data_IF_385914177188
#
_entry.id   IF_385914177188
#
_cell.length_a   1.000
_cell.length_b   1.000
_cell.length_c   1.000
_cell.angle_alpha   90.00
_cell.angle_beta   90.00
_cell.angle_gamma   90.00
#
_symmetry.space_group_name_H-M   'P 1'
#
loop_
_entity.id
_entity.type
_entity.pdbx_description
1 polymer ?
#
# COMPACT_ATOMS: atom_id res chain seq x y z
N UNK A 1 -27.21 20.42 -75.82
CA UNK A 1 -26.11 20.09 -75.18
C UNK A 1 -26.65 18.59 -74.16
N UNK A 2 -25.76 17.84 -74.50
CA UNK A 2 -26.10 16.66 -73.13
C UNK A 2 -25.35 16.60 -71.67
N UNK A 3 -25.99 16.79 -70.95
CA UNK A 3 -25.50 16.70 -69.62
C UNK A 3 -25.10 15.22 -68.83
N UNK A 4 -23.90 14.91 -69.19
CA UNK A 4 -23.03 13.41 -68.36
C UNK A 4 -23.57 13.41 -66.84
N UNK A 5 -24.87 13.10 -66.42
CA UNK A 5 -24.58 12.66 -65.11
C UNK A 5 -23.81 12.07 -64.26
N UNK A 6 -23.19 12.74 -63.51
CA UNK A 6 -21.85 11.54 -63.19
C UNK A 6 -22.16 10.65 -62.11
N UNK A 7 -22.33 9.64 -61.67
CA UNK A 7 -23.12 8.33 -61.22
C UNK A 7 -22.09 8.25 -59.99
N UNK A 8 -22.29 8.31 -59.00
CA UNK A 8 -21.78 8.27 -57.91
C UNK A 8 -21.76 6.79 -57.50
N UNK A 9 -20.59 6.03 -57.87
CA UNK A 9 -20.59 4.63 -57.63
C UNK A 9 -20.38 4.50 -55.66
N UNK A 10 -21.44 4.17 -55.15
CA UNK A 10 -21.44 3.97 -53.81
C UNK A 10 -20.98 2.12 -53.87
N UNK A 11 -19.97 1.95 -53.79
CA UNK A 11 -19.21 0.53 -53.57
C UNK A 11 -19.69 0.15 -52.01
N UNK A 12 -20.38 -0.66 -51.97
CA UNK A 12 -21.39 -1.60 -50.76
C UNK A 12 -19.95 -2.64 -49.86
N UNK A 13 -19.19 -2.06 -49.38
CA UNK A 13 -18.73 -3.14 -48.16
C UNK A 13 -19.26 -4.78 -48.75
N UNK A 14 -18.47 -5.50 -48.66
CA UNK A 14 -18.62 -7.32 -49.19
C UNK A 14 -18.75 -7.78 -47.27
N UNK A 15 -19.13 -8.69 -47.46
CA UNK A 15 -19.03 -9.94 -46.21
C UNK A 15 -17.71 -9.74 -45.88
N UNK A 16 -17.17 -10.00 -46.77
CA UNK A 16 -14.80 -10.59 -46.59
C UNK A 16 -14.36 -9.37 -45.97
N UNK A 17 -14.94 -8.43 -46.57
CA UNK A 17 -13.90 -6.98 -46.16
C UNK A 17 -14.48 -6.57 -44.65
N UNK A 18 -15.82 -6.93 -44.29
CA UNK A 18 -16.34 -6.33 -43.12
C UNK A 18 -15.79 -7.73 -41.97
N UNK A 19 -15.64 -8.55 -42.32
CA UNK A 19 -15.39 -10.19 -41.50
C UNK A 19 -13.94 -9.78 -41.17
N UNK A 20 -13.19 -9.31 -42.26
CA UNK A 20 -11.37 -9.07 -42.29
C UNK A 20 -11.20 -7.89 -41.04
N UNK A 21 -12.03 -7.31 -41.33
CA UNK A 21 -11.75 -5.93 -40.36
C UNK A 21 -12.16 -6.25 -38.88
N UNK A 22 -13.31 -6.87 -38.54
CA UNK A 22 -13.76 -7.16 -37.62
C UNK A 22 -12.41 -8.12 -36.80
N UNK A 23 -11.94 -9.15 -37.67
CA UNK A 23 -11.08 -10.14 -37.11
C UNK A 23 -9.95 -8.88 -36.39
N UNK A 24 -9.43 -7.95 -37.08
CA UNK A 24 -7.90 -7.60 -37.15
C UNK A 24 -8.23 -6.87 -35.58
N UNK A 25 -9.75 -6.01 -35.68
CA UNK A 25 -10.11 -5.00 -34.13
C UNK A 25 -10.66 -6.21 -33.15
N UNK A 26 -10.71 -7.40 -33.47
CA UNK A 26 -10.56 -8.15 -32.11
C UNK A 26 -9.31 -8.38 -31.68
N UNK A 27 -8.18 -8.70 -32.74
CA UNK A 27 -6.55 -9.00 -32.38
C UNK A 27 -6.36 -8.23 -31.13
N UNK A 28 -6.60 -6.56 -31.77
CA UNK A 28 -5.74 -5.79 -31.70
C UNK A 28 -6.34 -5.27 -30.30
N UNK A 29 -7.95 -5.92 -29.67
CA UNK A 29 -8.32 -5.23 -28.55
C UNK A 29 -8.27 -6.60 -27.77
N UNK A 30 -7.74 -8.23 -27.67
CA UNK A 30 -6.88 -9.04 -27.01
C UNK A 30 -5.44 -8.06 -26.76
N UNK A 31 -5.12 -7.52 -27.67
CA UNK A 31 -3.58 -7.33 -27.49
C UNK A 31 -3.16 -6.33 -26.40
N UNK A 32 -4.43 -5.17 -26.32
CA UNK A 32 -4.69 -3.75 -25.76
C UNK A 32 -5.04 -4.49 -23.98
N UNK A 33 -5.98 -5.43 -24.02
CA UNK A 33 -6.51 -6.38 -22.51
C UNK A 33 -5.41 -6.48 -21.76
N UNK A 34 -4.51 -7.80 -22.41
CA UNK A 34 -3.62 -7.96 -22.18
C UNK A 34 -2.35 -6.98 -21.42
N UNK A 35 -2.05 -6.00 -22.23
CA UNK A 35 -0.84 -5.02 -21.93
C UNK A 35 -1.46 -4.14 -20.31
N UNK A 36 -2.94 -4.12 -20.51
CA UNK A 36 -3.54 -3.14 -19.51
C UNK A 36 -3.33 -4.10 -18.07
N UNK A 37 -3.82 -5.30 -18.42
CA UNK A 37 -3.27 -5.99 -16.27
C UNK A 37 -2.57 -5.32 -16.08
N UNK A 38 -1.15 -5.35 -17.08
CA UNK A 38 0.33 -5.53 -16.04
C UNK A 38 0.32 -3.80 -15.81
N UNK A 39 -0.11 -3.21 -16.51
CA UNK A 39 -0.15 -1.52 -15.99
C UNK A 39 -0.81 -1.11 -15.19
N UNK A 40 -2.15 -1.73 -14.89
CA UNK A 40 -2.58 -1.39 -13.57
C UNK A 40 -1.96 -1.93 -12.71
N UNK A 41 -1.64 -3.24 -12.36
CA UNK A 41 -0.46 -4.08 -11.25
C UNK A 41 0.08 -2.60 -10.65
N UNK A 42 0.80 -2.29 -12.03
CA UNK A 42 2.56 -1.51 -11.81
C UNK A 42 1.45 0.15 -10.96
N UNK A 43 0.85 0.28 -11.14
CA UNK A 43 0.03 1.81 -10.85
C UNK A 43 -0.65 1.38 -9.62
N UNK A 44 -0.75 0.14 -9.15
CA UNK A 44 -1.64 0.05 -7.80
C UNK A 44 -0.68 -0.04 -6.70
N UNK A 45 1.32 -0.64 -7.61
CA UNK A 45 1.92 -0.40 -6.43
C UNK A 45 2.33 0.58 -6.35
N UNK A 46 2.44 1.87 -7.12
CA UNK A 46 2.66 3.27 -7.12
C UNK A 46 2.17 4.22 -6.02
N UNK A 47 0.86 3.82 -6.23
CA UNK A 47 -0.41 4.18 -5.23
C UNK A 47 0.30 4.28 -4.17
N UNK A 48 0.16 2.44 -3.64
CA UNK A 48 0.49 1.75 -2.28
C UNK A 48 1.42 2.89 -1.47
N UNK A 49 2.85 3.17 -1.97
CA UNK A 49 4.18 3.77 -2.34
C UNK A 49 3.39 4.83 -2.02
N UNK A 50 2.88 5.95 -2.56
CA UNK A 50 2.54 7.27 -2.41
C UNK A 50 1.60 7.13 -1.06
N UNK A 51 1.26 6.07 -1.06
CA UNK A 51 -0.04 6.00 0.50
C UNK A 51 0.74 5.98 1.64
N UNK A 52 1.93 5.14 1.48
CA UNK A 52 2.97 4.58 2.88
C UNK A 52 3.81 6.03 3.02
N UNK A 53 4.02 7.10 1.48
CA UNK A 53 4.81 8.35 2.02
C UNK A 53 3.52 9.21 2.61
N UNK A 54 2.82 8.97 2.18
CA UNK A 54 1.95 9.82 3.08
C UNK A 54 1.62 9.91 4.42
N UNK A 55 1.73 8.76 4.88
CA UNK A 55 1.62 8.25 6.28
C UNK A 55 3.30 8.53 7.10
N UNK A 56 3.91 8.47 6.61
CA UNK A 56 5.45 9.28 6.54
C UNK A 56 5.57 10.45 6.91
N UNK A 57 4.95 11.21 5.98
CA UNK A 57 4.83 12.88 6.10
C UNK A 57 4.43 13.15 7.30
N UNK A 58 2.88 12.42 7.85
CA UNK A 58 2.10 12.63 8.79
C UNK A 58 2.69 12.12 9.94
N UNK A 59 3.15 11.28 10.16
CA UNK A 59 4.06 10.98 11.36
C UNK A 59 5.14 11.52 11.75
N UNK A 60 5.99 12.90 10.67
CA UNK A 60 6.98 13.26 10.83
C UNK A 60 6.56 14.89 11.20
N UNK A 61 5.18 15.10 10.74
CA UNK A 61 4.47 16.39 11.10
C UNK A 61 4.08 16.32 12.25
N UNK A 62 3.48 15.12 13.12
CA UNK A 62 3.23 15.18 14.37
C UNK A 62 4.37 14.69 14.52
N UNK A 63 5.44 14.41 14.73
CA UNK A 63 6.66 14.52 15.46
C UNK A 63 7.26 15.23 15.64
N UNK A 64 7.22 16.42 14.56
CA UNK A 64 7.98 18.24 14.83
C UNK A 64 7.01 18.71 15.88
N UNK A 65 5.80 18.29 16.35
CA UNK A 65 4.75 18.91 17.00
C UNK A 65 5.06 18.29 18.11
N UNK A 66 5.41 17.37 18.47
CA UNK A 66 6.01 16.33 19.37
C UNK A 66 7.08 16.25 20.15
N UNK A 67 8.27 17.22 20.17
CA UNK A 67 9.34 16.67 20.59
C UNK A 67 10.12 15.65 20.17
N UNK A 68 9.53 15.05 18.49
CA UNK A 68 10.50 14.57 18.00
C UNK A 68 10.10 12.64 18.24
N UNK A 69 9.29 13.16 19.13
CA UNK A 69 8.56 11.64 19.45
C UNK A 69 7.17 11.06 18.28
N UNK A 70 7.18 9.70 18.02
CA UNK A 70 6.27 8.85 17.40
C UNK A 70 5.08 8.84 18.36
N UNK A 71 4.02 8.60 17.59
CA UNK A 71 2.57 8.13 18.35
C UNK A 71 2.80 7.45 19.65
N UNK A 72 3.51 6.41 19.11
CA UNK A 72 3.77 5.15 20.22
C UNK A 72 4.75 5.24 21.29
N UNK A 73 5.44 6.44 21.39
CA UNK A 73 6.32 7.08 22.47
C UNK A 73 5.60 7.72 23.19
N UNK A 74 4.66 8.39 23.02
CA UNK A 74 3.89 9.26 24.05
C UNK A 74 2.68 8.29 24.67
N UNK A 75 2.40 8.99 26.00
CA UNK A 75 1.35 8.38 26.74
C UNK A 75 0.21 8.95 26.24
N UNK A 76 -0.99 8.38 26.58
CA UNK A 76 -2.64 8.83 26.10
C UNK A 76 -2.64 10.14 26.52
N UNK A 77 -2.10 10.46 27.47
CA UNK A 77 -2.22 11.68 28.40
C UNK A 77 -1.82 12.88 27.99
N UNK A 78 -1.01 12.57 26.85
CA UNK A 78 0.30 13.75 26.03
C UNK A 78 -0.38 13.91 24.86
N UNK A 79 -1.11 13.12 24.42
CA UNK A 79 -1.98 13.03 23.15
C UNK A 79 -1.28 11.63 22.21
N UNK A 80 -0.40 10.93 22.68
CA UNK A 80 0.35 9.67 22.11
C UNK A 80 -0.51 8.66 22.09
N UNK A 81 -0.29 7.08 21.87
CA UNK A 81 -0.69 6.47 22.02
C UNK A 81 0.21 5.37 22.51
N UNK A 82 1.16 5.35 23.37
CA UNK A 82 2.34 4.35 23.50
C UNK A 82 1.49 3.00 24.55
N UNK A 83 0.20 3.32 24.96
CA UNK A 83 -0.08 2.35 25.93
C UNK A 83 -1.28 1.47 25.09
N UNK A 84 -1.71 1.82 24.22
CA UNK A 84 -2.24 0.86 23.04
C UNK A 84 -1.10 -0.39 22.11
N UNK A 85 0.45 0.63 22.30
CA UNK A 85 1.19 -0.64 21.32
C UNK A 85 1.42 -1.21 22.31
N UNK A 86 1.12 -1.18 23.49
CA UNK A 86 1.57 -2.86 24.12
C UNK A 86 0.49 -3.59 24.03
N UNK A 87 -0.74 -3.25 23.60
CA UNK A 87 -1.96 -4.35 22.92
C UNK A 87 -1.94 -4.52 21.66
N UNK A 88 -1.14 -3.84 20.47
CA UNK A 88 -0.48 -4.37 19.82
C UNK A 88 -2.21 -3.70 17.97
N UNK A 89 -2.78 -2.32 19.20
CA UNK A 89 -3.82 -2.07 18.65
C UNK A 89 -3.50 -1.49 17.23
N UNK A 90 -4.06 -1.38 15.98
CA UNK A 90 -3.44 -0.54 14.77
C UNK A 90 -4.51 1.14 14.65
N UNK A 91 -5.44 1.09 15.16
CA UNK A 91 -6.44 1.76 14.38
C UNK A 91 -5.74 3.63 15.33
N UNK A 92 -5.61 3.40 16.85
CA UNK A 92 -5.12 4.53 17.55
C UNK A 92 -4.12 5.36 16.62
N UNK A 93 -2.87 4.63 16.38
CA UNK A 93 -2.01 4.96 15.74
C UNK A 93 -1.76 5.83 14.73
N UNK A 94 -3.19 5.40 13.94
CA UNK A 94 -3.20 6.31 12.83
C UNK A 94 -4.21 7.97 12.95
N UNK A 95 -4.86 7.23 13.97
CA UNK A 95 -6.48 8.39 14.55
C UNK A 95 -5.62 9.44 15.10
N UNK A 96 -4.40 9.61 16.07
CA UNK A 96 -3.71 10.89 16.06
C UNK A 96 -3.18 11.55 15.30
N UNK A 97 -2.93 11.11 13.91
CA UNK A 97 -2.52 11.53 12.96
C UNK A 97 -3.48 12.04 11.94
N UNK A 98 -4.73 12.25 12.08
CA UNK A 98 -5.99 11.89 10.99
C UNK A 98 -5.85 13.52 10.30
N UNK A 99 -5.72 14.60 11.46
CA UNK A 99 -4.96 15.96 10.55
C UNK A 99 -4.31 16.10 9.62
N UNK A 100 -3.01 15.29 9.56
CA UNK A 100 -2.10 15.37 8.37
C UNK A 100 -2.32 14.41 7.30
N UNK A 101 -2.76 13.26 7.86
CA UNK A 101 -3.46 11.88 6.65
C UNK A 101 -4.83 12.69 5.59
N UNK A 102 -5.28 13.77 6.33
CA UNK A 102 -6.59 14.23 5.36
C UNK A 102 -7.62 13.33 4.93
N UNK A 103 -7.45 11.97 5.12
CA UNK A 103 -8.64 10.69 4.63
C UNK A 103 -8.34 9.53 4.82
N UNK A 104 -9.26 8.55 5.01
CA UNK A 104 -8.74 7.62 5.24
C UNK A 104 -8.31 6.49 4.52
N UNK A 105 -8.31 7.08 3.05
CA UNK A 105 -7.85 6.45 1.71
C UNK A 105 -6.55 6.09 1.78
N UNK A 106 -6.06 7.00 2.42
CA UNK A 106 -4.12 6.77 2.19
C UNK A 106 -3.93 5.68 2.96
N UNK A 107 -4.84 5.16 3.96
CA UNK A 107 -4.96 3.75 4.85
C UNK A 107 -5.03 2.67 4.37
N UNK A 108 -5.57 2.54 3.10
CA UNK A 108 -5.82 1.50 1.74
C UNK A 108 -4.90 1.16 1.19
N UNK A 109 -4.47 0.01 0.87
CA UNK A 109 -3.44 -0.25 -0.35
C UNK A 109 -4.61 -0.89 -1.63
N UNK A 110 -4.54 0.37 -2.63
CA UNK A 110 -5.01 -0.33 -3.87
C UNK A 110 -4.96 -1.67 -4.30
N UNK A 111 -4.46 -2.49 -3.96
CA UNK A 111 -3.74 -3.77 -4.54
C UNK A 111 -4.16 -5.17 -3.29
N UNK A 112 -5.07 -4.18 -2.37
CA UNK A 112 -5.61 -4.82 -1.39
C UNK A 112 -7.14 -5.24 -1.09
N UNK A 113 -7.59 -6.05 -1.12
CA UNK A 113 -9.40 -6.58 -0.86
C UNK A 113 -9.87 -5.19 0.17
N UNK A 114 -8.74 -4.86 1.14
CA UNK A 114 -9.85 -3.84 2.26
C UNK A 114 -10.60 -2.38 1.30
N UNK A 115 -11.57 -2.36 2.19
CA UNK A 115 -12.36 -0.73 2.10
C UNK A 115 -12.01 0.44 2.74
N UNK A 116 -11.93 1.19 2.42
CA UNK A 116 -11.28 2.25 3.14
C UNK A 116 -12.67 2.80 3.95
N UNK A 117 -12.80 2.94 5.04
CA UNK A 117 -13.35 3.45 6.34
C UNK A 117 -14.13 4.94 5.68
N UNK A 118 -15.63 5.25 5.65
CA UNK A 118 -16.16 6.40 5.18
C UNK A 118 -15.56 7.48 5.64
N UNK A 119 -15.57 7.45 7.05
CA UNK A 119 -14.52 8.73 7.64
C UNK A 119 -14.06 7.74 8.86
N UNK A 120 -12.90 8.83 9.39
CA UNK A 120 -11.96 8.25 10.73
C UNK A 120 -12.51 8.21 12.06
N UNK A 121 -13.81 8.08 12.47
CA UNK A 121 -14.86 8.13 13.19
C UNK A 121 -15.29 6.35 13.36
N UNK A 122 -15.15 5.91 11.98
CA UNK A 122 -15.56 4.58 11.84
C UNK A 122 -14.39 3.57 10.91
N UNK A 123 -12.89 4.18 11.36
CA UNK A 123 -12.09 3.71 10.92
C UNK A 123 -12.17 2.09 12.11
N UNK A 124 -12.05 0.95 11.24
CA UNK A 124 -11.64 -0.44 11.74
C UNK A 124 -10.13 -0.63 11.27
N UNK A 125 -9.67 -1.74 12.16
CA UNK A 125 -8.59 -2.79 11.93
C UNK A 125 -8.92 -3.14 9.97
N UNK A 126 -10.10 -3.45 10.09
CA UNK A 126 -10.46 -4.46 8.60
C UNK A 126 -9.95 -3.11 7.50
N UNK A 127 -9.95 -1.81 7.67
CA UNK A 127 -9.82 -0.48 6.48
C UNK A 127 -8.84 -0.12 6.61
N UNK A 128 -7.90 -0.97 6.97
CA UNK A 128 -6.23 -0.39 7.51
C UNK A 128 -5.55 -1.57 6.48
N UNK A 129 -4.10 -1.37 5.30
CA UNK A 129 -3.87 -2.28 5.05
C UNK A 129 -1.99 -2.54 4.99
N UNK A 130 -2.17 -1.29 6.07
CA UNK A 130 -0.92 -1.77 6.67
C UNK A 130 -0.49 -1.87 7.94
N UNK A 131 0.64 -2.66 8.53
CA UNK A 131 0.59 -2.52 10.06
C UNK A 131 1.73 -1.23 10.27
N UNK A 132 1.88 -1.29 11.46
CA UNK A 132 2.71 -0.31 12.64
C UNK A 132 3.79 -1.14 13.04
N UNK A 133 5.11 -0.40 13.04
CA UNK A 133 6.20 -0.44 13.83
C UNK A 133 6.51 0.31 15.26
N UNK A 134 6.17 -0.64 16.50
CA UNK A 134 5.68 -0.48 17.49
C UNK A 134 7.74 0.43 17.84
N UNK A 135 8.56 0.07 17.38
CA UNK A 135 10.10 0.35 18.07
C UNK A 135 10.23 1.50 17.26
N UNK A 136 9.83 2.45 15.90
CA UNK A 136 9.72 3.00 15.16
C UNK A 136 10.48 4.49 16.24
N UNK A 137 11.27 5.06 15.73
CA UNK A 137 11.95 6.11 16.26
C UNK A 137 12.21 7.32 15.50
N UNK A 138 12.21 8.02 15.60
CA UNK A 138 12.40 9.44 14.78
C UNK A 138 13.84 9.60 14.77
N UNK A 139 14.76 9.47 16.19
CA UNK A 139 16.28 9.59 16.49
C UNK A 139 16.79 8.02 15.60
N UNK A 140 16.33 7.41 15.25
CA UNK A 140 16.77 5.96 14.29
C UNK A 140 15.65 5.72 13.21
N UNK A 141 16.32 6.18 12.05
CA UNK A 141 16.08 6.40 10.47
C UNK A 141 15.84 5.51 9.92
N UNK A 142 16.77 3.81 10.19
CA UNK A 142 16.16 2.47 9.84
C UNK A 142 15.47 1.85 10.43
N UNK A 143 14.86 2.60 11.66
CA UNK A 143 13.64 1.92 12.40
C UNK A 143 12.15 1.85 11.41
N UNK A 144 11.53 0.23 11.06
CA UNK A 144 10.24 0.20 10.51
C UNK A 144 9.07 1.12 11.26
N UNK A 145 8.61 2.07 10.84
CA UNK A 145 7.73 2.69 10.94
C UNK A 145 6.84 2.01 10.56
N UNK A 146 6.01 1.84 9.35
CA UNK A 146 5.03 1.36 8.71
C UNK A 146 5.30 0.32 7.67
N UNK A 147 4.13 -0.41 6.65
CA UNK A 147 4.58 -1.28 5.52
C UNK A 147 3.36 -2.15 5.56
N UNK A 148 3.23 -2.88 4.50
CA UNK A 148 2.13 -3.64 4.12
C UNK A 148 1.60 -4.69 4.97
N UNK A 149 0.31 -4.63 5.58
CA UNK A 149 -0.02 -5.77 6.46
C UNK A 149 0.25 -7.29 6.35
N UNK A 150 0.49 -7.59 4.86
CA UNK A 150 0.45 -9.01 4.53
C UNK A 150 1.95 -9.85 4.78
N UNK A 151 2.82 -8.90 5.59
CA UNK A 151 3.73 -10.12 5.99
C UNK A 151 3.44 -10.56 7.29
N UNK A 152 4.56 -12.03 7.77
CA UNK A 152 4.09 -13.26 7.89
C UNK A 152 5.34 -14.10 8.48
N UNK A 153 5.27 -14.51 9.80
CA UNK A 153 5.80 -14.50 10.71
C UNK A 153 5.82 -16.32 10.45
N UNK A 154 5.48 -17.08 9.49
CA UNK A 154 5.60 -18.37 9.44
C UNK A 154 4.66 -18.97 10.95
N UNK A 155 4.21 -17.86 11.58
CA UNK A 155 2.98 -18.89 12.55
C UNK A 155 1.36 -19.20 11.91
N UNK A 156 1.30 -19.96 12.69
CA UNK A 156 -0.12 -20.37 11.77
C UNK A 156 -1.40 -19.04 13.24
N UNK A 157 -0.77 -18.69 13.59
CA UNK A 157 -1.18 -17.35 14.54
C UNK A 157 -1.90 -16.06 14.31
N UNK A 158 -2.92 -15.63 13.86
CA UNK A 158 -3.59 -14.72 14.01
C UNK A 158 -3.44 -13.76 14.62
N UNK A 159 -1.93 -12.88 14.83
CA UNK A 159 -1.41 -12.41 15.96
C UNK A 159 -1.62 -10.96 15.55
N UNK A 160 -2.06 -10.20 16.33
CA UNK A 160 -2.11 -8.35 16.71
C UNK A 160 -1.34 -7.85 16.66
N UNK A 161 -0.01 -8.78 17.42
CA UNK A 161 1.55 -7.88 17.32
C UNK A 161 2.46 -9.25 16.87
N UNK A 162 3.27 -9.35 15.75
CA UNK A 162 4.26 -9.56 15.62
C UNK A 162 5.58 -9.30 16.57
N UNK A 163 6.25 -10.00 17.37
CA UNK A 163 7.61 -10.16 18.16
C UNK A 163 8.50 -10.75 16.81
N UNK A 164 9.17 -9.74 16.71
CA UNK A 164 10.22 -10.55 15.44
C UNK A 164 11.54 -9.91 15.15
N UNK A 165 12.25 -10.83 16.13
CA UNK A 165 13.63 -10.62 15.96
C UNK A 165 14.59 -10.36 14.59
N UNK A 166 15.69 -9.41 14.59
CA UNK A 166 16.48 -8.61 13.75
C UNK A 166 16.76 -10.36 12.65
N UNK A 167 16.64 -11.14 13.03
CA UNK A 167 17.58 -12.49 12.36
C UNK A 167 16.12 -13.43 12.14
N UNK A 168 15.26 -13.20 12.56
CA UNK A 168 14.36 -14.36 11.85
C UNK A 168 13.63 -14.14 10.69
N UNK A 169 13.38 -15.14 9.87
CA UNK A 169 12.63 -15.12 8.47
C UNK A 169 11.43 -14.61 8.45
N UNK A 170 11.02 -13.36 8.34
CA UNK A 170 9.99 -13.04 7.43
C UNK A 170 9.61 -13.33 6.39
N UNK A 171 8.17 -13.37 5.91
CA UNK A 171 7.79 -13.41 4.28
C UNK A 171 6.70 -12.62 4.07
N UNK A 172 6.10 -12.97 2.94
CA UNK A 172 5.21 -12.03 1.85
C UNK A 172 4.15 -13.23 1.97
N UNK A 173 2.84 -13.00 2.62
CA UNK A 173 1.76 -13.93 1.80
C UNK A 173 1.45 -13.00 0.34
N UNK A 174 0.49 -13.52 -0.48
CA UNK A 174 -0.15 -13.54 -1.67
C UNK A 174 -1.48 -12.63 -1.67
N UNK A 175 -1.66 -12.17 -0.57
CA UNK A 175 -2.87 -10.90 -0.15
C UNK A 175 -2.48 -9.84 -0.84
N UNK A 176 -1.80 -9.15 -0.91
CA UNK A 176 -1.64 -7.82 -1.76
C UNK A 176 -0.43 -8.25 -2.89
N UNK A 177 0.49 -7.89 -2.55
CA UNK A 177 1.72 -7.27 -4.12
C UNK A 177 1.87 -9.36 -4.13
N UNK A 178 1.50 -10.29 -4.16
CA UNK A 178 2.40 -11.52 -4.21
C UNK A 178 3.24 -12.37 -3.51
N UNK A 179 4.51 -11.72 -3.77
CA UNK A 179 5.79 -12.46 -2.78
C UNK A 179 6.32 -11.01 -2.04
N UNK A 180 6.05 -9.71 -2.23
CA UNK A 180 6.95 -8.55 -1.91
C UNK A 180 5.68 -7.57 -1.13
N UNK A 181 6.37 -6.64 -0.78
CA UNK A 181 5.45 -5.96 0.10
C UNK A 181 6.06 -4.47 0.28
N UNK A 182 5.57 -3.27 0.69
CA UNK A 182 6.35 -2.50 0.43
C UNK A 182 6.11 -1.45 2.38
N UNK A 183 7.28 -1.15 2.47
CA UNK A 183 7.65 -0.83 4.02
C UNK A 183 8.50 0.29 4.05
N UNK A 184 7.86 1.61 5.27
CA UNK A 184 8.23 2.60 5.28
C UNK A 184 9.07 2.37 6.68
N UNK A 185 10.39 3.12 6.54
CA UNK A 185 11.05 3.18 7.55
C UNK A 185 10.53 4.93 7.92
N UNK A 186 11.62 5.05 9.08
CA UNK A 186 11.53 6.19 10.22
C UNK A 186 11.83 7.64 9.56
N UNK A 187 12.71 7.52 8.78
CA UNK A 187 13.43 8.85 7.93
C UNK A 187 12.22 9.35 6.56
N UNK A 188 11.39 8.18 6.50
CA UNK A 188 10.37 8.72 5.70
C UNK A 188 10.39 7.94 4.11
N UNK A 189 11.61 7.20 3.90
CA UNK A 189 11.38 6.27 2.69
C UNK A 189 10.53 5.06 2.96
N UNK A 190 10.23 4.65 1.46
CA UNK A 190 9.29 3.79 1.55
C UNK A 190 10.32 2.57 0.33
N UNK A 191 10.17 1.33 0.79
CA UNK A 191 11.20 0.50 0.16
C UNK A 191 10.41 -0.88 -0.11
N UNK A 192 10.72 -1.06 -1.31
CA UNK A 192 10.28 -2.09 -2.02
C UNK A 192 11.14 -3.74 -1.25
N UNK A 193 10.06 -4.35 -0.72
CA UNK A 193 11.04 -5.33 -0.33
C UNK A 193 10.91 -7.17 -0.34
N UNK A 194 11.25 -7.52 -1.14
CA UNK A 194 11.18 -9.23 -1.28
C UNK A 194 11.83 -9.73 0.23
N UNK A 195 11.35 -11.32 0.75
CA UNK A 195 11.44 -11.59 1.75
C UNK A 195 12.70 -11.51 2.16
N UNK A 196 14.21 -11.57 1.38
CA UNK A 196 15.47 -11.62 1.96
C UNK A 196 15.95 -9.52 2.00
N UNK A 197 15.05 -8.66 1.39
CA UNK A 197 15.35 -7.14 2.03
C UNK A 197 14.80 -6.74 3.05
N UNK A 198 13.53 -7.92 3.42
CA UNK A 198 12.44 -7.31 4.80
C UNK A 198 13.69 -8.00 5.64
N UNK A 199 14.71 -9.18 5.72
CA UNK A 199 15.44 -9.43 6.54
C UNK A 199 16.64 -8.76 7.19
N UNK A 200 16.95 -8.23 5.89
CA UNK A 200 18.17 -7.29 5.90
C UNK A 200 17.63 -5.91 6.28
N UNK A 201 16.33 -5.08 6.39
CA UNK A 201 15.41 -3.92 6.94
C UNK A 201 15.41 -4.17 8.39
N UNK A 202 15.02 -5.41 8.76
CA UNK A 202 15.37 -5.62 10.32
C UNK A 202 16.40 -5.78 11.21
N UNK A 203 17.53 -6.31 10.46
CA UNK A 203 19.04 -6.22 10.54
C UNK A 203 19.51 -5.09 11.01
N UNK A 204 18.82 -4.04 9.83
CA UNK A 204 19.42 -2.68 9.82
C UNK A 204 18.62 -1.28 10.57
N UNK A 205 17.72 -2.13 11.08
CA UNK A 205 16.89 -0.96 11.98
C UNK A 205 17.76 -1.75 13.00
N UNK A 206 18.85 -1.85 13.88
CA UNK A 206 18.89 -2.21 15.10
C UNK A 206 18.51 -2.41 16.27
N UNK A 207 17.09 -2.33 15.97
CA UNK A 207 16.45 -2.94 16.79
C UNK A 207 16.18 -4.88 17.34
N UNK A 208 16.89 -5.47 18.21
CA UNK A 208 16.73 -6.53 18.86
C UNK A 208 15.49 -7.60 18.88
N UNK A 209 14.58 -6.94 18.75
CA UNK A 209 13.17 -6.99 18.80
C UNK A 209 11.78 -6.28 18.36
N UNK A 210 11.78 -6.41 16.78
CA UNK A 210 10.37 -5.84 16.02
C UNK A 210 9.10 -5.82 16.70
N UNK A 211 8.71 -4.85 17.40
CA UNK A 211 6.83 -5.17 17.56
C UNK A 211 6.27 -4.78 16.14
N UNK A 212 5.69 -5.57 15.37
CA UNK A 212 4.80 -5.25 14.14
C UNK A 212 3.33 -5.44 14.56
N UNK A 213 2.82 -4.09 14.94
CA UNK A 213 1.11 -4.18 15.19
C UNK A 213 0.33 -4.64 13.76
N UNK A 214 -0.51 -5.87 13.71
CA UNK A 214 -0.92 -6.18 12.35
C UNK A 214 -2.18 -6.10 12.32
N UNK A 215 -3.00 -5.00 11.35
CA UNK A 215 -4.23 -4.54 11.71
C UNK A 215 -5.40 -5.95 11.29
#
# INVERSE_FOLDING_TARGET
MKAAIAKSLNKGLTILEVSAILAILTVLAFLILAALSGAKRVAKGMSCTNNLKQIGLAVRIFANDHRDYFPMEISLKEGGTKEFAEFGLVVPHYLVMTTELSTPQVLVCPADKRTAAPDFNELRDGNISYFVGLDAKETNSHSLFSGDRNVDDGSALNKRMMLVGSNQPLKWTKKIHQNYGNVLTSDGSVQQAIPSRLSDLLRDSGVATNRLAIP
#
